data_IF_884719446823
#
_entry.id   IF_884719446823
#
_cell.length_a   1.000
_cell.length_b   1.000
_cell.length_c   1.000
_cell.angle_alpha   90.00
_cell.angle_beta   90.00
_cell.angle_gamma   90.00
#
_symmetry.space_group_name_H-M   'P 1'
#
loop_
_entity.id
_entity.type
_entity.pdbx_description
1 polymer ?
#
# COMPACT_ATOMS: atom_id res chain seq x y z
N UNK A 1 -48.72 33.47 -9.31
CA UNK A 1 -47.71 32.39 -8.52
C UNK A 1 -46.93 31.59 -9.52
N UNK A 2 -45.56 31.49 -9.45
CA UNK A 2 -44.70 30.04 -9.81
C UNK A 2 -44.90 29.11 -8.78
N UNK A 3 -45.71 27.82 -9.39
CA UNK A 3 -46.17 26.79 -9.23
C UNK A 3 -44.49 26.06 -8.57
N UNK A 4 -44.24 25.84 -7.75
CA UNK A 4 -42.93 25.35 -6.90
C UNK A 4 -42.76 24.16 -7.51
N UNK A 5 -41.65 23.41 -7.82
CA UNK A 5 -41.26 22.67 -8.42
C UNK A 5 -41.25 21.67 -7.20
N UNK A 6 -42.18 20.05 -7.53
CA UNK A 6 -42.49 18.98 -6.90
C UNK A 6 -40.96 18.47 -6.73
N UNK A 7 -40.36 17.40 -6.16
CA UNK A 7 -39.72 16.58 -5.71
C UNK A 7 -40.09 15.67 -4.90
N UNK A 8 -39.85 14.28 -5.26
CA UNK A 8 -40.22 12.94 -4.24
C UNK A 8 -38.83 12.74 -3.47
N UNK A 9 -39.11 12.88 -1.95
CA UNK A 9 -37.58 12.30 -0.87
C UNK A 9 -37.94 10.78 -1.53
N UNK A 10 -36.63 10.50 -2.04
CA UNK A 10 -36.29 9.07 -1.73
C UNK A 10 -34.91 8.88 -1.10
N UNK A 11 -34.74 7.76 -0.44
CA UNK A 11 -33.97 6.94 0.39
C UNK A 11 -33.66 5.77 -0.42
N UNK A 12 -32.66 5.06 -1.24
CA UNK A 12 -32.40 4.08 -1.74
C UNK A 12 -31.11 3.34 -0.79
N UNK A 13 -31.58 1.84 -0.16
CA UNK A 13 -30.38 1.47 0.26
C UNK A 13 -30.26 0.36 -0.38
N UNK A 14 -29.17 0.00 -0.66
CA UNK A 14 -28.56 -1.23 -1.12
C UNK A 14 -28.03 -2.37 -0.90
N UNK A 15 -28.30 -3.38 -0.15
CA UNK A 15 -27.24 -4.21 0.37
C UNK A 15 -26.16 -5.44 -0.97
N UNK A 16 -25.02 -5.46 -0.39
CA UNK A 16 -24.58 -5.98 -1.85
C UNK A 16 -24.56 -6.12 -2.68
N UNK A 17 -24.47 -5.09 -3.76
CA UNK A 17 -25.30 -4.88 -5.14
C UNK A 17 -24.22 -5.82 -5.86
N UNK A 18 -23.05 -6.10 -5.28
CA UNK A 18 -22.02 -6.75 -6.54
C UNK A 18 -22.72 -8.35 -6.32
N UNK A 19 -23.22 -8.81 -5.30
CA UNK A 19 -23.92 -10.26 -5.82
C UNK A 19 -24.10 -10.62 -7.42
N UNK A 20 -23.81 -11.95 -7.96
CA UNK A 20 -23.95 -12.11 -9.31
C UNK A 20 -23.71 -11.25 -10.58
N UNK A 21 -23.05 -9.79 -10.27
CA UNK A 21 -22.84 -8.99 -10.90
C UNK A 21 -21.37 -8.82 -11.54
N UNK A 22 -21.08 -8.72 -12.68
CA UNK A 22 -19.43 -8.47 -12.98
C UNK A 22 -19.22 -6.74 -12.69
N UNK A 23 -17.59 -7.26 -11.78
CA UNK A 23 -17.25 -5.61 -11.60
C UNK A 23 -17.87 -4.28 -12.20
N UNK A 24 -17.61 -4.11 -13.71
CA UNK A 24 -17.92 -3.59 -14.76
C UNK A 24 -19.52 -3.14 -14.56
N UNK A 25 -20.48 -3.93 -14.53
CA UNK A 25 -21.84 -4.14 -14.43
C UNK A 25 -22.00 -3.94 -12.74
N UNK A 26 -21.31 -3.82 -11.77
CA UNK A 26 -21.59 -3.32 -10.75
C UNK A 26 -21.10 -1.59 -10.31
N UNK A 27 -20.69 -1.24 -11.02
CA UNK A 27 -20.01 0.30 -11.52
C UNK A 27 -20.89 1.67 -12.00
N UNK A 28 -21.93 0.77 -13.37
CA UNK A 28 -23.00 1.17 -13.84
C UNK A 28 -24.17 1.17 -13.24
N UNK A 29 -24.25 0.04 -12.83
CA UNK A 29 -25.30 0.35 -11.74
C UNK A 29 -25.59 1.11 -10.85
N UNK A 30 -24.36 1.74 -9.86
CA UNK A 30 -24.06 2.21 -8.76
C UNK A 30 -24.42 3.55 -9.61
N UNK A 31 -23.88 3.97 -10.80
CA UNK A 31 -23.75 5.02 -11.17
C UNK A 31 -24.86 5.67 -11.72
N UNK A 32 -25.85 4.50 -12.70
CA UNK A 32 -27.10 4.87 -12.86
C UNK A 32 -28.33 5.05 -11.85
N UNK A 33 -28.19 4.90 -10.72
CA UNK A 33 -28.94 4.93 -9.10
C UNK A 33 -28.31 6.13 -8.85
N UNK A 34 -27.29 6.69 -9.37
CA UNK A 34 -26.77 8.69 -9.23
C UNK A 34 -27.74 9.30 -10.13
N UNK A 35 -27.42 9.30 -11.26
CA UNK A 35 -27.76 9.91 -12.23
C UNK A 35 -29.61 9.39 -11.80
N UNK A 36 -30.50 8.92 -11.50
CA UNK A 36 -31.68 8.90 -11.42
C UNK A 36 -31.52 9.93 -9.88
N UNK A 37 -31.22 9.67 -9.16
CA UNK A 37 -31.41 10.54 -8.08
C UNK A 37 -30.84 12.31 -8.09
N UNK A 38 -30.35 12.18 -9.02
CA UNK A 38 -29.69 13.94 -9.48
C UNK A 38 -30.26 14.53 -10.63
N UNK A 39 -31.64 13.48 -10.92
CA UNK A 39 -32.77 13.83 -11.92
C UNK A 39 -31.60 14.31 -13.83
N UNK A 40 -30.37 13.15 -13.91
CA UNK A 40 -29.61 13.39 -14.57
C UNK A 40 -30.31 12.58 -16.05
N UNK A 41 -31.55 11.34 -15.93
CA UNK A 41 -32.11 10.68 -17.00
C UNK A 41 -33.46 11.72 -17.02
N UNK A 42 -33.33 12.19 -18.38
CA UNK A 42 -34.68 13.03 -18.67
C UNK A 42 -35.67 12.79 -18.84
N UNK A 43 -35.26 10.89 -19.99
CA UNK A 43 -36.70 9.94 -20.00
C UNK A 43 -37.37 9.82 -18.58
N UNK A 44 -36.63 9.04 -17.38
CA UNK A 44 -37.36 8.62 -16.13
C UNK A 44 -37.87 9.95 -15.70
N UNK A 45 -36.97 11.79 -15.72
CA UNK A 45 -37.63 12.39 -15.33
C UNK A 45 -39.02 12.69 -16.58
N UNK A 46 -39.33 12.30 -17.35
CA UNK A 46 -40.49 12.81 -18.03
C UNK A 46 -41.83 11.49 -17.58
N UNK A 47 -41.19 10.54 -17.33
CA UNK A 47 -41.98 9.38 -16.56
C UNK A 47 -42.97 10.19 -15.42
N UNK A 48 -41.86 10.66 -14.39
CA UNK A 48 -42.35 11.26 -13.26
C UNK A 48 -43.18 12.13 -13.21
N UNK A 49 -43.35 12.81 -14.02
CA UNK A 49 -43.93 14.23 -14.84
C UNK A 49 -45.37 13.54 -15.01
N UNK A 50 -45.49 12.95 -16.06
CA UNK A 50 -46.31 12.35 -16.69
C UNK A 50 -47.11 11.44 -15.96
N UNK A 51 -46.93 10.37 -15.17
CA UNK A 51 -47.51 9.70 -14.01
C UNK A 51 -47.76 10.05 -12.94
N UNK A 52 -46.36 10.96 -12.59
CA UNK A 52 -46.84 11.34 -10.58
C UNK A 52 -47.12 12.66 -10.43
N UNK A 53 -47.29 13.66 -11.84
CA UNK A 53 -46.98 14.99 -12.05
C UNK A 53 -46.09 15.54 -10.09
N UNK A 54 -44.56 14.70 -10.91
CA UNK A 54 -43.28 15.12 -9.67
C UNK A 54 -42.22 15.70 -11.13
N UNK A 55 -41.54 16.50 -10.85
CA UNK A 55 -40.43 16.98 -11.49
C UNK A 55 -39.24 16.29 -11.02
N UNK A 56 -38.71 15.90 -10.23
CA UNK A 56 -38.04 14.77 -10.21
C UNK A 56 -37.91 13.94 -8.80
N UNK A 57 -36.74 13.37 -8.43
CA UNK A 57 -36.02 12.72 -7.31
C UNK A 57 -35.34 13.59 -6.05
N UNK A 58 -35.45 13.89 -4.65
CA UNK A 58 -34.47 14.27 -4.25
C UNK A 58 -34.24 13.12 -2.89
N UNK A 59 -33.10 12.82 -3.05
CA UNK A 59 -32.89 11.79 -2.07
C UNK A 59 -31.35 11.26 -2.43
N UNK A 60 -31.10 10.55 -1.27
CA UNK A 60 -29.76 9.59 -1.13
C UNK A 60 -29.82 7.74 -1.60
N UNK A 61 -28.87 7.53 -1.56
CA UNK A 61 -28.13 5.98 -1.79
C UNK A 61 -27.35 5.94 -0.79
N UNK A 62 -27.52 4.68 -0.16
CA UNK A 62 -27.07 4.11 0.85
C UNK A 62 -26.55 2.42 0.26
N UNK A 63 -24.86 2.13 0.04
CA UNK A 63 -24.94 0.81 -0.34
C UNK A 63 -23.99 0.61 0.75
N UNK A 64 -24.56 -0.94 1.49
CA UNK A 64 -23.49 -1.53 1.87
C UNK A 64 -23.06 -2.79 0.88
N UNK A 65 -21.41 -2.95 0.92
CA UNK A 65 -20.46 -3.51 0.09
C UNK A 65 -19.09 -3.96 0.56
N UNK A 66 -18.97 -4.95 0.42
CA UNK A 66 -17.60 -5.60 0.58
C UNK A 66 -16.28 -5.73 -0.83
N UNK A 67 -17.20 -5.13 -1.64
CA UNK A 67 -16.11 -5.07 -3.05
C UNK A 67 -15.79 -3.60 -3.30
N UNK A 68 -14.91 -3.62 -3.22
CA UNK A 68 -13.69 -2.44 -4.24
C UNK A 68 -14.22 -1.52 -4.95
N UNK A 69 -14.70 -2.45 -5.97
CA UNK A 69 -15.15 -2.04 -7.19
C UNK A 69 -16.74 -1.05 -7.00
N UNK A 70 -17.18 -1.41 -6.00
CA UNK A 70 -18.15 -0.76 -5.32
C UNK A 70 -18.27 0.35 -4.63
N UNK A 71 -16.59 0.95 -4.36
CA UNK A 71 -16.42 1.78 -3.80
C UNK A 71 -16.26 3.34 -4.86
N UNK A 72 -16.88 3.88 -4.64
CA UNK A 72 -16.75 5.50 -5.64
C UNK A 72 -15.42 5.56 -5.23
N UNK A 73 -14.81 6.71 -6.12
CA UNK A 73 -13.90 7.51 -6.03
C UNK A 73 -13.66 8.03 -5.19
N UNK A 74 -13.83 8.68 -4.00
CA UNK A 74 -14.02 9.76 -3.07
C UNK A 74 -14.47 9.13 -1.88
N UNK A 75 -13.19 9.21 -1.12
CA UNK A 75 -13.25 8.71 0.46
C UNK A 75 -14.32 9.08 0.97
N UNK A 76 -14.96 10.89 0.84
CA UNK A 76 -15.80 11.74 1.65
C UNK A 76 -17.23 10.85 1.69
N UNK A 77 -17.55 9.64 0.72
CA UNK A 77 -18.58 9.35 0.69
C UNK A 77 -18.37 7.76 1.46
N UNK A 78 -17.35 7.50 2.21
CA UNK A 78 -17.15 6.36 2.65
C UNK A 78 -17.66 6.12 4.36
N UNK A 79 -18.20 4.98 4.56
CA UNK A 79 -18.32 4.93 5.89
C UNK A 79 -17.98 3.55 6.37
N UNK A 80 -17.08 3.06 7.30
CA UNK A 80 -16.46 2.57 7.85
C UNK A 80 -16.82 2.24 9.25
N UNK A 81 -17.53 0.95 9.41
CA UNK A 81 -18.17 0.82 10.61
C UNK A 81 -16.94 -0.41 11.14
N UNK A 82 -16.74 -0.50 12.40
CA UNK A 82 -15.75 -1.00 13.01
C UNK A 82 -15.50 -1.41 14.77
N UNK A 83 -15.59 -1.85 15.11
CA UNK A 83 -15.67 -2.82 16.71
C UNK A 83 -14.27 -1.69 17.66
N UNK A 84 -15.04 -1.09 18.04
CA UNK A 84 -14.09 -0.43 19.08
C UNK A 84 -13.43 -1.19 20.38
N UNK A 85 -12.45 -0.94 21.22
CA UNK A 85 -12.24 -2.07 22.22
C UNK A 85 -12.72 -2.69 23.16
N UNK A 86 -14.20 -2.40 23.47
CA UNK A 86 -14.93 -2.75 24.35
C UNK A 86 -16.04 -3.45 23.33
N UNK A 87 -15.37 -3.72 22.23
CA UNK A 87 -16.79 -4.59 21.35
C UNK A 87 -17.78 -3.97 20.66
N UNK A 88 -18.10 -2.60 20.92
CA UNK A 88 -18.95 -1.53 20.48
C UNK A 88 -18.74 -1.18 19.25
N UNK A 89 -20.15 -1.77 17.98
CA UNK A 89 -19.64 -1.00 17.08
C UNK A 89 -19.94 0.50 16.76
N UNK A 90 -18.78 0.92 16.13
CA UNK A 90 -18.54 2.47 15.70
C UNK A 90 -18.57 2.77 13.79
N UNK A 91 -18.47 3.82 13.75
CA UNK A 91 -18.89 4.85 12.40
C UNK A 91 -17.34 5.56 12.23
N UNK A 92 -16.63 5.37 10.75
CA UNK A 92 -15.66 6.13 10.94
C UNK A 92 -16.13 6.72 9.73
N UNK A 93 -16.64 8.18 9.32
CA UNK A 93 -17.01 8.96 7.89
C UNK A 93 -16.05 9.37 7.57
N UNK A 94 -15.88 9.40 6.38
CA UNK A 94 -15.34 9.79 5.35
C UNK A 94 -15.58 11.74 4.90
N UNK A 95 -16.16 11.83 5.29
CA UNK A 95 -16.62 13.41 5.20
C UNK A 95 -16.29 14.14 6.46
N UNK A 96 -15.91 13.45 7.53
CA UNK A 96 -15.50 14.41 8.64
C UNK A 96 -14.23 14.59 8.48
N UNK A 97 -13.28 14.36 7.18
CA UNK A 97 -12.12 14.72 7.42
C UNK A 97 -11.43 15.41 6.07
N UNK A 98 -11.05 16.53 6.22
CA UNK A 98 -10.57 17.59 5.33
C UNK A 98 -9.27 17.71 5.26
N UNK A 99 -8.88 17.01 4.10
CA UNK A 99 -6.96 17.00 3.18
C UNK A 99 -6.95 18.29 2.98
N UNK A 100 -5.76 18.35 2.81
CA UNK A 100 -5.08 19.50 2.11
C UNK A 100 -4.97 19.19 0.72
N UNK A 101 -5.08 19.95 -0.25
CA UNK A 101 -5.54 19.82 -1.51
C UNK A 101 -4.35 18.69 -2.18
N UNK A 102 -3.21 19.10 -1.30
CA UNK A 102 -1.99 18.26 -1.90
C UNK A 102 -2.35 16.48 -1.55
N UNK A 103 -2.26 15.96 0.01
CA UNK A 103 -2.86 14.79 -0.03
C UNK A 103 -4.03 14.40 -0.33
N UNK A 104 -4.83 15.37 -1.08
CA UNK A 104 -6.01 14.67 -2.16
C UNK A 104 -5.73 14.47 -3.12
N UNK A 105 -5.14 15.19 -3.65
CA UNK A 105 -4.09 14.61 -5.09
C UNK A 105 -3.24 13.20 -5.00
N UNK A 106 -2.75 13.16 -4.19
CA UNK A 106 -2.07 12.16 -3.54
C UNK A 106 -2.75 10.29 -3.62
N UNK A 107 -4.07 10.98 -2.81
CA UNK A 107 -4.94 9.36 -2.34
C UNK A 107 -5.62 9.60 -3.37
N UNK A 108 -6.11 10.13 -4.44
CA UNK A 108 -6.74 9.86 -5.66
C UNK A 108 -5.46 8.88 -6.48
N UNK A 109 -4.55 9.21 -6.09
CA UNK A 109 -3.30 8.32 -7.15
C UNK A 109 -2.89 6.98 -6.37
N UNK A 110 -3.20 6.99 -5.31
CA UNK A 110 -3.04 5.41 -4.72
C UNK A 110 -4.55 4.82 -3.87
N UNK A 111 -5.69 5.18 -4.46
CA UNK A 111 -6.77 4.82 -4.00
C UNK A 111 -7.17 3.61 -4.38
N UNK A 112 -6.72 2.87 -5.39
CA UNK A 112 -6.97 1.19 -5.88
C UNK A 112 -6.42 0.91 -4.42
N UNK A 113 -4.72 1.14 -4.02
CA UNK A 113 -4.68 0.32 -2.90
C UNK A 113 -5.17 0.53 -1.87
N UNK A 114 -5.15 1.62 -1.45
CA UNK A 114 -6.23 1.93 -0.24
C UNK A 114 -7.51 1.63 0.12
N UNK A 115 -7.91 1.40 -1.57
CA UNK A 115 -9.62 1.10 -1.36
C UNK A 115 -9.56 -0.54 -0.46
N UNK A 116 -8.51 -1.47 -1.10
CA UNK A 116 -8.31 -3.24 -0.67
C UNK A 116 -8.04 -3.09 1.27
N UNK A 117 -7.31 -1.42 1.43
CA UNK A 117 -6.94 -1.83 2.81
C UNK A 117 -8.10 -1.24 3.65
N UNK A 118 -9.36 -0.80 2.84
CA UNK A 118 -10.60 -0.73 3.95
C UNK A 118 -11.33 -1.34 4.16
N UNK A 119 -11.06 -2.75 4.07
CA UNK A 119 -11.34 -3.83 4.05
C UNK A 119 -10.29 -5.01 5.28
N UNK A 120 -9.39 -4.38 5.38
CA UNK A 120 -8.34 -5.08 6.28
C UNK A 120 -8.51 -4.55 7.60
N UNK A 121 -7.58 -5.93 8.44
CA UNK A 121 -7.81 -5.62 10.02
C UNK A 121 -6.49 -4.87 10.07
N UNK A 122 -5.64 -4.59 9.51
CA UNK A 122 -3.95 -3.53 9.60
C UNK A 122 -3.36 -3.53 8.26
N UNK A 123 -2.54 -2.39 7.89
CA UNK A 123 -1.91 -2.37 6.96
C UNK A 123 -0.57 -2.08 7.24
N UNK A 124 0.25 -2.76 5.88
CA UNK A 124 1.72 -2.32 6.51
C UNK A 124 2.06 -1.53 5.02
N UNK A 125 2.68 -0.45 5.29
CA UNK A 125 2.66 0.19 4.07
C UNK A 125 4.48 0.31 3.88
N UNK A 126 4.53 0.41 2.66
CA UNK A 126 6.72 0.17 2.45
C UNK A 126 6.64 1.14 1.00
N UNK A 127 7.78 1.55 1.26
CA UNK A 127 8.24 2.33 0.19
C UNK A 127 8.24 2.59 -1.16
N UNK A 128 8.55 1.22 -1.53
CA UNK A 128 8.86 0.49 -2.65
C UNK A 128 8.50 -0.41 -3.05
N UNK A 129 8.86 -1.09 -4.93
CA UNK A 129 8.40 -2.27 -5.21
C UNK A 129 9.22 -2.98 -4.77
N UNK A 130 10.49 -3.11 -4.35
CA UNK A 130 11.02 -4.10 -3.88
C UNK A 130 10.65 -4.95 -2.69
N UNK A 131 10.21 -3.67 -1.77
CA UNK A 131 9.21 -4.26 -0.78
C UNK A 131 8.85 -5.15 -0.70
N UNK A 132 7.47 -4.49 -1.50
CA UNK A 132 6.31 -5.00 -2.11
C UNK A 132 6.19 -6.02 -2.26
N UNK A 133 7.55 -6.20 -3.49
CA UNK A 133 7.58 -7.84 -4.07
C UNK A 133 8.06 -9.30 -3.01
N UNK A 134 8.82 -8.71 -1.90
CA UNK A 134 9.44 -9.48 -0.44
C UNK A 134 8.47 -10.13 0.42
N UNK A 135 7.88 -8.82 0.67
CA UNK A 135 7.49 -8.86 2.13
C UNK A 135 6.13 -9.70 2.36
N UNK A 136 4.99 -10.11 1.29
CA UNK A 136 4.49 -10.96 1.41
C UNK A 136 4.89 -12.48 1.51
N UNK A 137 5.67 -12.91 1.03
CA UNK A 137 6.53 -13.99 1.18
C UNK A 137 7.06 -13.84 2.79
N UNK A 138 8.01 -13.03 2.77
CA UNK A 138 8.76 -13.03 4.51
C UNK A 138 7.36 -13.19 5.42
N UNK A 139 6.12 -12.59 5.06
CA UNK A 139 5.05 -12.58 6.20
C UNK A 139 4.82 -14.34 6.48
N UNK A 140 4.63 -15.29 5.36
CA UNK A 140 4.29 -16.52 5.10
C UNK A 140 6.00 -17.30 5.78
N UNK A 141 7.02 -16.94 5.62
CA UNK A 141 8.52 -17.59 6.28
C UNK A 141 8.85 -17.38 7.91
N UNK A 142 7.91 -16.09 8.38
CA UNK A 142 7.98 -15.49 9.53
C UNK A 142 6.49 -16.53 10.45
N UNK A 143 5.89 -17.08 9.90
CA UNK A 143 3.93 -17.16 10.21
C UNK A 143 3.34 -16.61 10.33
N UNK A 144 3.69 -15.48 9.79
CA UNK A 144 2.12 -14.11 9.65
C UNK A 144 2.03 -14.14 8.02
N UNK A 145 0.87 -15.16 7.47
CA UNK A 145 0.46 -15.06 5.82
C UNK A 145 -0.45 -13.88 6.24
N UNK A 146 0.43 -12.87 5.30
CA UNK A 146 -0.79 -11.38 5.39
C UNK A 146 -2.79 -11.67 5.10
N UNK A 147 -2.69 -12.75 4.20
CA UNK A 147 -4.06 -12.95 3.41
C UNK A 147 -4.66 -13.36 4.65
N UNK A 148 -4.20 -14.62 5.78
CA UNK A 148 -4.79 -15.43 6.64
C UNK A 148 -5.24 -14.03 7.81
N UNK A 149 -4.03 -13.40 8.03
CA UNK A 149 -4.57 -12.24 9.09
C UNK A 149 -5.08 -11.56 8.88
N UNK A 150 -5.47 -11.26 7.38
CA UNK A 150 -6.11 -9.63 7.34
C UNK A 150 -5.09 -8.68 6.57
N UNK A 151 -3.83 -8.38 6.66
CA UNK A 151 -2.99 -7.50 6.00
C UNK A 151 -2.84 -7.19 5.14
N UNK A 152 -3.56 -6.01 5.05
CA UNK A 152 -3.43 -5.44 3.82
C UNK A 152 -1.47 -4.74 3.06
N UNK A 153 -1.05 -4.93 2.43
CA UNK A 153 0.34 -4.42 2.09
C UNK A 153 0.01 -3.71 1.06
N UNK A 154 1.05 -2.13 1.72
CA UNK A 154 0.50 -1.25 0.00
C UNK A 154 1.91 -0.69 0.08
N UNK A 155 2.19 -0.46 -1.35
CA UNK A 155 3.46 0.12 -2.05
C UNK A 155 3.26 1.62 -2.48
N UNK A 156 4.04 2.82 -1.45
CA UNK A 156 3.46 3.92 -1.04
C UNK A 156 3.95 4.57 -2.59
N UNK A 157 5.14 3.91 -3.43
CA UNK A 157 5.56 4.13 -4.55
C UNK A 157 6.47 5.93 -4.23
N UNK A 158 7.25 5.82 -2.78
CA UNK A 158 7.78 6.59 -2.42
C UNK A 158 7.70 7.49 -1.11
N UNK A 159 8.61 7.51 0.03
CA UNK A 159 8.84 8.13 1.29
C UNK A 159 7.12 9.30 1.32
N UNK A 160 7.26 10.28 0.87
CA UNK A 160 6.24 11.13 0.65
C UNK A 160 4.70 10.58 0.67
N UNK A 161 4.96 9.82 0.25
CA UNK A 161 3.02 9.06 0.22
C UNK A 161 3.02 8.39 1.82
N UNK A 162 3.92 8.11 1.87
CA UNK A 162 3.72 7.35 3.46
C UNK A 162 3.12 7.90 4.49
N UNK A 163 3.44 8.75 4.87
CA UNK A 163 2.69 9.74 5.86
C UNK A 163 1.32 9.53 5.10
N UNK A 164 0.84 10.62 3.94
CA UNK A 164 -0.41 10.77 3.68
C UNK A 164 -1.39 9.54 3.76
N UNK A 165 -1.25 8.23 3.59
CA UNK A 165 -1.69 6.95 3.47
C UNK A 165 -2.06 6.43 4.63
N UNK A 166 -1.22 6.86 5.39
CA UNK A 166 -0.87 6.30 6.73
C UNK A 166 -2.30 7.22 7.66
N UNK A 167 -1.92 8.39 7.54
CA UNK A 167 -3.31 9.38 7.79
C UNK A 167 -4.58 9.11 7.51
N UNK A 168 -5.09 8.94 5.95
CA UNK A 168 -6.14 8.25 5.92
C UNK A 168 -6.50 7.21 6.45
N UNK A 169 -5.67 6.01 6.36
CA UNK A 169 -6.12 4.82 7.21
C UNK A 169 -6.57 4.63 8.30
N UNK A 170 -5.26 5.81 9.27
CA UNK A 170 -5.97 5.88 10.53
C UNK A 170 -7.11 6.49 11.14
N UNK A 171 -7.60 7.32 9.90
CA UNK A 171 -8.74 8.23 10.36
C UNK A 171 -10.12 7.49 10.15
N UNK A 172 -9.89 5.86 9.22
CA UNK A 172 -10.55 4.56 9.21
C UNK A 172 -10.47 4.27 9.98
N UNK A 173 -9.89 4.13 11.26
CA UNK A 173 -9.52 3.40 12.49
C UNK A 173 -8.76 1.73 11.60
N UNK A 174 -8.17 1.77 10.82
CA UNK A 174 -7.36 0.77 10.44
C UNK A 174 -5.97 0.99 11.15
N UNK A 175 -5.60 -0.15 12.14
CA UNK A 175 -4.21 -0.04 12.59
C UNK A 175 -3.18 -0.09 11.39
N UNK A 176 -2.24 1.21 11.42
CA UNK A 176 -1.02 0.98 10.12
C UNK A 176 0.31 0.49 10.97
N UNK A 177 0.95 -0.09 10.44
CA UNK A 177 2.87 -0.27 10.32
C UNK A 177 3.13 0.56 9.24
N UNK A 178 4.12 1.16 9.32
CA UNK A 178 4.97 1.59 8.08
C UNK A 178 6.49 1.70 8.25
N UNK A 179 7.11 1.05 7.18
CA UNK A 179 8.20 1.00 7.20
C UNK A 179 9.15 2.27 6.66
N UNK A 180 10.15 2.72 6.46
CA UNK A 180 10.81 3.84 6.37
C UNK A 180 12.27 3.05 6.06
N UNK A 181 12.84 4.03 4.81
CA UNK A 181 14.42 4.40 5.01
C UNK A 181 15.30 4.92 6.19
N UNK A 182 16.25 4.47 6.72
CA UNK A 182 16.58 4.72 7.90
C UNK A 182 17.42 6.15 7.78
N UNK A 183 17.25 6.85 6.27
CA UNK A 183 18.02 8.24 5.71
C UNK A 183 17.36 9.53 6.43
N UNK A 184 15.70 9.24 6.32
CA UNK A 184 14.85 9.87 6.68
C UNK A 184 14.10 9.58 8.56
N UNK A 185 14.54 9.04 8.95
CA UNK A 185 14.57 8.81 10.39
C UNK A 185 14.65 10.19 11.27
N UNK A 186 15.11 11.26 11.08
CA UNK A 186 15.23 12.28 12.16
C UNK A 186 13.89 12.93 11.63
N UNK A 187 13.05 12.92 10.56
CA UNK A 187 11.97 13.56 10.37
C UNK A 187 11.21 12.75 11.07
N UNK A 188 10.77 11.68 11.27
CA UNK A 188 9.82 10.86 11.65
C UNK A 188 10.08 10.42 13.25
N UNK A 189 10.77 11.11 13.72
CA UNK A 189 11.38 10.96 15.31
C UNK A 189 9.91 10.86 16.11
N UNK A 190 9.58 9.62 16.79
CA UNK A 190 8.26 9.66 17.91
C UNK A 190 7.39 9.15 17.36
N UNK A 191 6.88 8.78 16.22
CA UNK A 191 6.07 8.47 15.44
C UNK A 191 5.14 7.19 15.61
N UNK A 192 3.71 7.00 15.96
CA UNK A 192 3.64 5.96 16.58
C UNK A 192 3.65 4.83 15.11
N UNK A 193 3.67 4.03 15.26
CA UNK A 193 3.46 2.85 13.73
C UNK A 193 4.45 3.09 12.95
N UNK A 194 5.39 3.86 13.37
CA UNK A 194 6.75 4.13 11.98
C UNK A 194 7.98 3.04 12.69
N UNK A 195 7.93 2.35 11.58
CA UNK A 195 9.77 1.70 11.93
C UNK A 195 10.55 2.06 10.54
N UNK A 196 11.78 1.60 11.36
CA UNK A 196 13.41 2.20 10.32
C UNK A 196 13.89 0.96 10.04
N UNK A 197 14.29 0.74 8.60
CA UNK A 197 15.84 -0.03 8.72
C UNK A 197 16.92 0.11 9.19
N UNK A 198 17.45 -0.24 9.81
CA UNK A 198 19.25 -0.19 10.34
C UNK A 198 19.49 0.71 9.64
N UNK A 199 20.20 -0.13 8.46
CA UNK A 199 21.15 0.77 7.32
C UNK A 199 20.27 1.53 6.40
N UNK A 200 21.10 2.61 5.70
CA UNK A 200 20.20 3.65 5.35
C UNK A 200 19.18 3.36 4.53
N UNK A 201 19.14 2.36 4.11
CA UNK A 201 17.99 2.07 2.87
C UNK A 201 17.53 0.54 3.19
N UNK A 202 16.74 -0.16 2.56
CA UNK A 202 16.43 -1.56 2.64
C UNK A 202 17.52 -2.48 1.99
N UNK A 203 17.60 -2.06 0.85
CA UNK A 203 19.00 -2.59 0.14
C UNK A 203 20.29 -3.05 0.57
N UNK A 204 20.39 -1.77 1.49
CA UNK A 204 21.61 -1.91 2.00
C UNK A 204 21.61 -3.05 3.55
N UNK A 205 20.33 -2.79 4.21
CA UNK A 205 20.26 -3.81 5.31
C UNK A 205 20.23 -5.33 4.83
N UNK A 206 19.39 -5.42 3.35
CA UNK A 206 19.19 -6.66 2.93
C UNK A 206 21.06 -7.40 2.65
N UNK A 207 21.67 -6.52 2.15
CA UNK A 207 22.85 -6.86 1.60
C UNK A 207 23.54 -7.11 2.79
N UNK A 208 23.83 -6.15 3.97
CA UNK A 208 24.48 -6.32 4.74
C UNK A 208 24.63 -7.64 5.54
N UNK A 209 23.20 -8.04 5.57
CA UNK A 209 22.37 -9.13 6.74
C UNK A 209 22.99 -10.27 6.00
N UNK A 210 22.79 -10.67 4.89
CA UNK A 210 23.52 -11.52 4.20
C UNK A 210 24.95 -11.89 3.91
N UNK A 211 25.57 -11.08 3.46
CA UNK A 211 27.26 -11.01 3.23
C UNK A 211 27.40 -11.41 4.69
N UNK A 212 27.07 -10.89 5.67
CA UNK A 212 27.66 -11.04 7.07
C UNK A 212 27.32 -12.49 7.65
N UNK A 213 26.04 -12.59 7.38
CA UNK A 213 25.91 -14.72 7.67
C UNK A 213 26.28 -15.39 6.44
N UNK A 214 27.22 -14.86 5.67
CA UNK A 214 28.12 -15.78 4.28
C UNK A 214 27.18 -16.10 3.52
N UNK A 215 25.69 -15.92 3.41
CA UNK A 215 25.17 -16.26 2.27
C UNK A 215 25.21 -15.47 0.68
N UNK A 216 26.49 -15.17 0.30
CA UNK A 216 26.73 -14.56 -0.52
C UNK A 216 26.67 -14.90 -2.06
N UNK A 217 26.85 -16.75 -1.77
CA UNK A 217 26.16 -17.17 -3.02
C UNK A 217 24.64 -17.56 -3.74
N UNK A 218 23.73 -17.84 -1.95
CA UNK A 218 22.50 -17.27 -2.68
C UNK A 218 22.33 -15.82 -2.98
N UNK A 219 22.72 -15.04 -2.90
CA UNK A 219 22.81 -13.59 -3.41
C UNK A 219 23.17 -13.59 -4.53
N UNK A 220 24.44 -13.85 -5.09
CA UNK A 220 24.64 -14.44 -6.18
C UNK A 220 23.73 -15.35 -7.59
N UNK A 221 22.89 -16.45 -6.80
CA UNK A 221 21.71 -16.98 -7.52
C UNK A 221 20.71 -16.09 -7.59
N UNK A 222 20.40 -14.91 -6.62
CA UNK A 222 19.03 -14.44 -7.02
C UNK A 222 19.58 -13.32 -8.08
N UNK A 223 20.28 -12.67 -8.16
CA UNK A 223 21.06 -11.59 -8.82
C UNK A 223 20.71 -12.31 -9.93
N UNK A 224 21.49 -13.87 -10.50
CA UNK A 224 21.93 -13.99 -11.36
C UNK A 224 20.58 -14.74 -12.17
N UNK A 225 19.57 -14.75 -11.29
CA UNK A 225 18.03 -14.91 -11.88
C UNK A 225 17.45 -14.04 -12.10
N UNK A 226 17.65 -12.59 -11.66
CA UNK A 226 17.01 -11.67 -12.31
C UNK A 226 17.37 -10.52 -13.29
N UNK A 227 18.66 -11.33 -14.00
CA UNK A 227 19.61 -10.02 -14.74
C UNK A 227 20.47 -11.28 -15.69
N UNK A 228 20.36 -13.07 -15.63
CA UNK A 228 21.37 -13.60 -16.17
C UNK A 228 22.53 -13.13 -15.79
N UNK A 229 23.64 -14.28 -16.79
CA UNK A 229 25.18 -13.68 -15.79
C UNK A 229 25.67 -12.76 -16.08
N UNK A 230 24.75 -11.71 -16.22
CA UNK A 230 25.66 -10.36 -16.62
C UNK A 230 25.49 -9.51 -15.05
N UNK A 231 26.16 -9.94 -13.72
CA UNK A 231 25.63 -9.36 -12.74
C UNK A 231 27.12 -8.47 -12.08
N UNK A 232 27.23 -7.41 -12.96
CA UNK A 232 28.01 -6.75 -13.16
C UNK A 232 27.46 -5.16 -12.37
N UNK A 233 28.63 -4.41 -11.40
CA UNK A 233 28.13 -3.30 -10.88
C UNK A 233 29.30 -2.09 -11.75
N UNK A 234 28.09 -1.40 -12.69
CA UNK A 234 28.51 -0.23 -13.47
C UNK A 234 29.30 0.74 -12.62
N UNK A 235 29.92 1.59 -13.63
CA UNK A 235 30.26 2.47 -13.17
C UNK A 235 29.32 3.57 -12.52
N UNK A 236 28.14 3.96 -12.84
CA UNK A 236 26.85 4.47 -13.17
C UNK A 236 26.46 3.99 -11.58
N UNK A 237 26.31 3.10 -11.39
CA UNK A 237 25.73 1.67 -10.30
C UNK A 237 26.49 2.61 -8.85
N UNK A 238 27.64 2.19 -9.39
CA UNK A 238 28.71 2.48 -8.38
C UNK A 238 29.15 3.78 -7.42
N UNK A 239 28.66 5.03 -8.96
CA UNK A 239 28.29 5.84 -8.63
C UNK A 239 27.27 6.43 -7.72
N UNK A 240 26.41 6.21 -8.44
CA UNK A 240 24.81 6.51 -7.14
C UNK A 240 25.03 6.05 -5.82
N UNK A 241 25.84 4.27 -5.77
CA UNK A 241 25.63 3.64 -4.83
C UNK A 241 26.48 4.67 -3.06
N UNK A 242 27.75 5.32 -4.39
CA UNK A 242 28.83 5.75 -2.95
C UNK A 242 27.82 6.98 -2.48
N UNK A 243 27.38 7.73 -3.68
CA UNK A 243 26.35 9.20 -3.49
C UNK A 243 24.90 8.73 -2.26
N UNK A 244 25.01 7.96 -2.33
CA UNK A 244 24.09 7.85 -1.32
C UNK A 244 24.68 7.05 -0.06
N UNK A 245 25.92 6.63 0.22
CA UNK A 245 26.46 6.17 1.23
C UNK A 245 27.46 7.39 1.50
N UNK A 246 27.56 8.25 1.23
CA UNK A 246 28.63 9.22 1.46
C UNK A 246 29.97 8.88 1.63
N UNK A 247 30.43 7.86 0.76
CA UNK A 247 31.68 7.57 -0.08
C UNK A 247 32.38 8.20 -1.25
N UNK A 248 33.57 7.66 -1.28
CA UNK A 248 34.43 8.29 -2.66
C UNK A 248 34.46 6.85 -3.50
N UNK A 249 33.22 7.20 -5.08
CA UNK A 249 33.51 6.37 -6.24
C UNK A 249 34.96 5.85 -6.73
N UNK A 250 35.64 7.05 -6.51
CA UNK A 250 37.00 6.08 -7.47
C UNK A 250 37.61 5.45 -6.68
N UNK A 251 37.30 4.95 -5.32
CA UNK A 251 38.17 3.65 -4.83
C UNK A 251 37.22 2.51 -5.43
N UNK A 252 36.22 2.49 -5.87
CA UNK A 252 35.78 1.08 -6.47
C UNK A 252 34.94 1.37 -7.98
N UNK A 253 36.64 0.83 -8.87
CA UNK A 253 35.91 0.69 -9.83
C UNK A 253 35.13 -0.43 -10.49
N UNK A 254 34.65 0.04 -12.01
CA UNK A 254 33.28 -1.33 -12.09
C UNK A 254 34.43 -2.77 -12.30
N UNK A 255 33.20 -3.24 -11.72
CA UNK A 255 33.28 -4.76 -12.05
C UNK A 255 32.49 -5.52 -12.02
N UNK A 256 32.22 -6.88 -12.02
CA UNK A 256 31.51 -8.28 -11.62
C UNK A 256 31.62 -8.74 -10.83
N UNK A 257 29.80 -8.55 -9.80
CA UNK A 257 29.91 -9.07 -8.69
C UNK A 257 30.88 -10.35 -8.30
N UNK A 258 31.09 -11.66 -9.00
CA UNK A 258 31.72 -12.67 -8.26
C UNK A 258 33.57 -12.48 -8.73
N UNK A 259 34.17 -11.27 -8.82
CA UNK A 259 35.08 -10.52 -9.06
C UNK A 259 35.39 -9.74 -7.68
N UNK A 260 34.95 -9.43 -6.74
CA UNK A 260 34.75 -8.55 -5.65
C UNK A 260 35.55 -9.81 -4.45
N UNK A 261 36.31 -9.25 -3.95
CA UNK A 261 37.42 -10.20 -3.13
C UNK A 261 36.34 -10.46 -2.18
N UNK A 262 36.67 -11.55 -1.37
CA UNK A 262 35.47 -12.31 -0.62
C UNK A 262 35.95 -12.00 0.78
N UNK A 263 37.50 -11.25 0.84
CA UNK A 263 38.00 -11.16 2.15
C UNK A 263 37.89 -9.19 2.51
N UNK A 264 37.50 -8.56 1.60
CA UNK A 264 37.11 -6.91 1.59
C UNK A 264 35.73 -6.80 1.94
N UNK A 265 35.46 -6.97 3.36
CA UNK A 265 34.03 -7.25 3.49
C UNK A 265 33.53 -5.78 3.07
N UNK A 266 34.14 -4.36 3.27
CA UNK A 266 33.45 -3.40 2.63
C UNK A 266 33.26 -2.98 0.93
N UNK A 267 34.16 -3.84 0.67
CA UNK A 267 33.92 -3.74 -1.09
C UNK A 267 32.53 -4.58 -1.60
N UNK A 268 32.23 -5.49 -0.50
CA UNK A 268 31.47 -6.29 -1.06
C UNK A 268 29.84 -5.80 -0.82
N UNK A 269 30.47 -4.92 0.39
CA UNK A 269 28.79 -4.44 0.59
C UNK A 269 28.67 -3.08 -0.14
N UNK A 270 29.46 -2.47 -0.91
CA UNK A 270 29.39 -1.47 -1.65
C UNK A 270 29.05 -1.91 -2.89
N UNK A 271 29.31 -3.16 -3.60
CA UNK A 271 29.16 -3.58 -5.12
C UNK A 271 28.00 -4.28 -4.76
N UNK A 272 27.71 -5.25 -3.84
CA UNK A 272 26.29 -5.63 -3.80
C UNK A 272 25.18 -4.70 -3.62
N UNK A 273 25.43 -3.35 -2.62
CA UNK A 273 24.20 -2.52 -2.76
C UNK A 273 23.90 -1.92 -3.80
N UNK A 274 25.38 -1.47 -4.88
CA UNK A 274 25.18 -1.03 -5.45
C UNK A 274 24.06 -1.46 -6.81
N UNK A 275 24.78 -2.87 -7.24
CA UNK A 275 23.94 -3.46 -7.74
C UNK A 275 21.83 -3.47 -7.15
N UNK A 276 22.04 -3.88 -5.78
CA UNK A 276 20.80 -3.90 -5.84
C UNK A 276 19.42 -2.42 -5.90
N UNK A 277 20.69 -2.01 -5.14
CA UNK A 277 19.70 -0.50 -5.32
C UNK A 277 19.42 0.58 -6.38
N UNK A 278 20.22 -0.15 -7.79
CA UNK A 278 20.37 0.20 -9.46
C UNK A 278 18.91 -0.94 -9.86
N UNK A 279 18.85 -2.11 -9.40
CA UNK A 279 17.81 -2.60 -9.63
C UNK A 279 16.99 -3.10 -9.05
N UNK A 280 16.32 -2.06 -8.52
CA UNK A 280 14.54 -2.14 -7.69
C UNK A 280 13.84 -2.87 -8.62
N UNK A 281 12.99 -3.39 -7.89
CA UNK A 281 11.45 -3.67 -8.80
C UNK A 281 10.83 -5.14 -7.85
N UNK A 282 9.29 -5.11 -8.53
CA UNK A 282 8.84 -6.26 -8.03
C UNK A 282 9.47 -7.73 -8.22
N UNK A 283 10.31 -7.62 -9.09
CA UNK A 283 10.39 -9.30 -9.93
C UNK A 283 11.68 -9.44 -8.54
N UNK A 284 12.50 -8.53 -8.50
CA UNK A 284 13.60 -8.64 -7.46
C UNK A 284 13.30 -9.27 -6.37
N UNK A 285 12.54 -7.94 -5.95
CA UNK A 285 11.67 -8.55 -4.28
C UNK A 285 10.60 -10.15 -4.53
N UNK A 286 10.34 -10.27 -5.78
CA UNK A 286 9.81 -11.51 -5.46
C UNK A 286 11.02 -12.83 -5.29
N UNK A 287 11.67 -12.41 -5.96
CA UNK A 287 13.00 -13.20 -6.19
C UNK A 287 13.45 -13.44 -4.56
N UNK A 288 13.93 -12.44 -4.11
CA UNK A 288 14.44 -12.16 -2.67
C UNK A 288 13.30 -13.10 -1.57
N UNK A 289 11.84 -13.15 -1.77
CA UNK A 289 10.57 -13.51 -0.80
C UNK A 289 10.81 -14.93 -0.86
N UNK A 290 10.82 -15.31 -2.26
CA UNK A 290 10.51 -16.98 -2.52
C UNK A 290 12.43 -17.88 -2.00
N UNK A 291 13.09 -16.97 -1.87
CA UNK A 291 14.76 -17.28 -1.55
C UNK A 291 15.32 -17.58 -0.52
N UNK A 292 14.62 -16.66 0.21
CA UNK A 292 15.43 -15.81 1.59
C UNK A 292 15.09 -17.13 2.72
N UNK A 293 15.33 -17.59 3.81
CA UNK A 293 14.82 -18.23 4.76
C UNK A 293 15.00 -17.07 6.45
N UNK A 294 13.94 -17.62 7.12
CA UNK A 294 13.42 -17.06 8.24
C UNK A 294 14.63 -16.03 8.97
N UNK A 295 16.05 -16.40 8.90
CA UNK A 295 17.22 -16.27 9.67
C UNK A 295 17.69 -14.98 8.98
N UNK A 296 17.46 -15.54 7.32
CA UNK A 296 18.15 -14.35 6.52
C UNK A 296 17.33 -13.07 6.13
N UNK A 297 15.95 -12.99 7.06
CA UNK A 297 15.37 -12.34 6.55
C UNK A 297 16.06 -10.82 7.82
N UNK A 298 16.33 -9.55 7.40
CA UNK A 298 16.92 -8.34 8.00
C UNK A 298 16.03 -8.02 9.30
N UNK A 299 16.56 -8.00 10.47
CA UNK A 299 15.59 -7.85 11.70
C UNK A 299 14.89 -6.60 11.81
N UNK A 300 15.17 -5.48 11.39
CA UNK A 300 13.86 -4.64 10.89
C UNK A 300 12.65 -5.26 9.92
N UNK A 301 12.95 -5.95 9.25
CA UNK A 301 12.05 -6.47 8.23
C UNK A 301 10.92 -7.49 9.25
N UNK A 302 11.40 -8.31 10.03
CA UNK A 302 11.09 -9.05 10.34
C UNK A 302 10.28 -8.52 11.99
N UNK A 303 10.78 -7.58 12.22
CA UNK A 303 9.80 -6.60 13.49
C UNK A 303 8.86 -5.78 13.20
N UNK A 304 8.73 -5.53 11.88
CA UNK A 304 7.62 -4.58 11.04
C UNK A 304 6.64 -5.72 10.91
N UNK A 305 6.83 -6.27 10.13
CA UNK A 305 5.87 -7.90 9.90
C UNK A 305 5.34 -8.28 11.16
N UNK A 306 6.49 -8.53 12.36
CA UNK A 306 5.97 -8.76 13.59
C UNK A 306 4.64 -7.84 14.06
N UNK A 307 5.24 -6.70 14.10
CA UNK A 307 4.05 -5.57 14.77
C UNK A 307 2.75 -5.77 13.54
N UNK A 308 2.49 -5.71 12.42
CA UNK A 308 1.25 -5.61 12.04
C UNK A 308 0.73 -6.44 12.60
N UNK A 309 1.04 -8.06 12.38
CA UNK A 309 0.25 -9.10 12.46
C UNK A 309 -0.10 -8.93 13.97
N UNK A 310 0.81 -8.49 15.18
CA UNK A 310 0.05 -8.09 16.10
C UNK A 310 -1.29 -6.96 16.19
N UNK A 311 -0.83 -6.12 15.49
CA UNK A 311 -2.22 -4.86 15.18
C UNK A 311 -3.14 -5.53 14.45
N UNK A 312 -3.53 -6.63 13.88
CA UNK A 312 -4.29 -7.39 13.06
C UNK A 312 -5.22 -8.58 13.90
N UNK A 313 -4.23 -9.04 14.81
CA UNK A 313 -5.00 -9.86 16.00
C UNK A 313 -5.32 -9.52 16.87
N UNK A 314 -5.40 -7.63 17.20
CA UNK A 314 -5.96 -7.15 18.23
C UNK A 314 -7.29 -6.37 17.32
N UNK A 315 -7.45 -6.12 16.12
CA UNK A 315 -8.58 -5.84 15.41
C UNK A 315 -9.45 -6.72 15.43
N UNK A 316 -10.62 -6.69 16.02
CA UNK A 316 -11.69 -7.40 15.68
C UNK A 316 -12.86 -6.70 14.01
N UNK A 317 -12.98 -8.22 13.43
CA UNK A 317 -13.97 -7.48 12.35
C UNK A 317 -15.60 -7.34 13.04
N UNK A 318 -16.55 -6.11 12.19
CA UNK A 318 -17.65 -5.88 12.34
C UNK A 318 -18.76 -7.18 12.00
#
# INVERSE_FOLDING_TARGET
MKKGRRYLPLIISIDEPEIHLHPYMQRSVLHYYQQLLHNEDPQFCRILKDLFNIDGLRGQLFIVTHSTDSLIDDYRNIIRLYRDKKGMVRAACGSCFHFSEEIEKHLIMHFPEVKAALYSRSALIVEGETEYGCFQQFGVTLNIPFDYYGICLINARGESSISKIKALLEYFKIPVAALYDADVKAAHKGERGVYFTHEICFEMDLAKTLLDRGRRRDLDRIINTACGDHARATADMIKKACRKLDINYHDYPARRLWNVNPRNQRALYVYYFAWLYSNKGVILGRLLGQSLEKDDIPPAFAKVITAVGQLAKVTQDV
#
